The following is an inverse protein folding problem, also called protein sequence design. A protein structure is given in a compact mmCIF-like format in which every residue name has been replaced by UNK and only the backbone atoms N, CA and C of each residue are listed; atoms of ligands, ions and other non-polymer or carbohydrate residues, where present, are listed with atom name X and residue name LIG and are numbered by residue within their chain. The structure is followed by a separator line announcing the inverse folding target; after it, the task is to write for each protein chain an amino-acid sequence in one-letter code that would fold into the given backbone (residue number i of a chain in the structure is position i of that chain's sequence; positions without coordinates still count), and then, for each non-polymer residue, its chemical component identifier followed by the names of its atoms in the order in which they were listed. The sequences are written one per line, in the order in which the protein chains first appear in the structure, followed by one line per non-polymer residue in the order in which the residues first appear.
data_IF_115932387276
#
_entry.id   IF_115932387276
#
_cell.length_a   1.000
_cell.length_b   1.000
_cell.length_c   1.000
_cell.angle_alpha   90.00
_cell.angle_beta   90.00
_cell.angle_gamma   90.00
#
_symmetry.space_group_name_H-M   'P 1'
#
loop_
_entity.id
_entity.type
_entity.pdbx_description
1 polymer ?
#
# COMPACT_ATOMS: atom_id res chain seq x y z
N UNK A 1 -4.96 -11.04 23.58
CA UNK A 1 -5.73 -9.88 23.27
C UNK A 1 -5.12 -8.49 22.50
N UNK A 2 -5.03 -7.97 21.50
CA UNK A 2 -4.86 -6.83 20.75
C UNK A 2 -6.02 -5.64 21.45
N UNK A 3 -4.70 -5.45 22.28
CA UNK A 3 -5.98 -3.90 22.68
C UNK A 3 -5.62 -2.54 22.60
N UNK A 4 -6.97 -2.07 21.51
CA UNK A 4 -7.14 -0.73 20.96
C UNK A 4 -7.34 0.13 22.56
N UNK A 5 -6.22 1.38 22.25
CA UNK A 5 -6.08 2.09 23.14
C UNK A 5 -7.13 3.36 22.38
N UNK A 6 -7.79 3.62 23.00
CA UNK A 6 -9.04 4.81 22.51
C UNK A 6 -8.41 5.61 21.44
N UNK A 7 -9.64 6.20 20.61
CA UNK A 7 -9.89 7.24 19.91
C UNK A 7 -8.78 8.76 20.04
N UNK A 8 -8.25 8.79 21.19
CA UNK A 8 -7.79 9.95 21.48
C UNK A 8 -5.77 9.94 20.44
N UNK A 9 -5.92 8.63 20.11
CA UNK A 9 -4.26 8.71 19.91
C UNK A 9 -3.95 8.23 17.98
N UNK A 10 -4.37 8.82 17.26
CA UNK A 10 -4.05 9.14 16.45
C UNK A 10 -2.95 9.09 15.62
N UNK A 11 -1.76 9.28 16.61
CA UNK A 11 -0.27 8.98 16.03
C UNK A 11 0.14 7.94 16.34
N UNK A 12 -0.41 7.04 17.15
CA UNK A 12 0.05 5.32 17.58
C UNK A 12 -0.97 4.12 16.44
N UNK A 13 -0.86 4.39 15.69
CA UNK A 13 -1.38 3.50 14.38
C UNK A 13 -0.40 2.39 13.70
N UNK A 14 0.48 2.79 13.53
CA UNK A 14 1.51 2.21 13.10
C UNK A 14 1.64 0.36 12.86
N UNK A 15 1.50 -0.44 12.36
CA UNK A 15 1.79 -1.35 12.61
C UNK A 15 2.79 -2.12 12.21
N UNK A 16 3.00 -3.30 13.12
CA UNK A 16 4.74 -3.70 12.85
C UNK A 16 4.82 -5.01 13.70
N UNK A 17 5.86 -6.19 13.80
CA UNK A 17 5.60 -7.03 14.37
C UNK A 17 7.09 -6.84 14.80
N UNK A 18 7.16 -7.21 16.81
CA UNK A 18 7.97 -6.81 17.38
C UNK A 18 8.23 -7.66 18.45
N UNK A 19 9.43 -8.58 18.77
CA UNK A 19 9.68 -9.64 19.28
C UNK A 19 8.58 -10.57 18.98
N UNK A 20 8.32 -10.77 18.37
CA UNK A 20 7.16 -11.98 17.76
C UNK A 20 5.76 -11.46 17.98
N UNK A 21 5.30 -10.26 18.41
CA UNK A 21 4.20 -9.50 18.83
C UNK A 21 3.70 -8.73 17.50
N UNK A 22 2.29 -9.20 16.84
CA UNK A 22 1.90 -8.40 16.49
C UNK A 22 1.17 -7.20 16.97
N UNK A 23 1.48 -5.99 16.54
CA UNK A 23 1.14 -4.36 16.86
C UNK A 23 0.09 -4.00 15.97
N UNK A 24 -0.66 -3.38 16.89
CA UNK A 24 -1.38 -2.31 16.28
C UNK A 24 -1.49 -0.89 17.32
N UNK A 25 -0.60 0.06 16.92
CA UNK A 25 -0.32 0.80 17.61
C UNK A 25 1.24 0.83 18.07
N UNK A 26 2.28 1.85 17.62
CA UNK A 26 3.24 1.70 17.95
C UNK A 26 3.70 3.14 18.80
N UNK A 27 4.50 2.53 19.75
CA UNK A 27 5.35 4.05 20.74
C UNK A 27 6.06 4.71 20.15
N UNK A 28 6.42 5.85 20.10
CA UNK A 28 7.62 6.51 19.66
C UNK A 28 8.91 6.12 19.59
N UNK A 29 9.61 5.05 20.89
CA UNK A 29 10.55 4.25 20.65
C UNK A 29 10.76 3.59 19.67
N UNK A 30 9.56 2.66 19.56
CA UNK A 30 9.31 1.52 18.87
C UNK A 30 9.43 2.05 17.50
N UNK A 31 9.07 3.26 16.43
CA UNK A 31 9.03 3.82 15.72
C UNK A 31 10.33 4.12 15.20
N UNK A 32 11.26 4.80 16.14
CA UNK A 32 12.25 4.59 16.45
C UNK A 32 13.76 3.52 16.09
N UNK A 33 13.29 2.54 17.03
CA UNK A 33 13.80 1.72 16.92
C UNK A 33 13.86 0.85 15.87
N UNK A 34 12.71 0.99 14.92
CA UNK A 34 12.60 0.28 13.58
C UNK A 34 13.27 1.22 12.44
N UNK A 35 13.38 2.56 12.69
CA UNK A 35 14.20 3.59 12.33
C UNK A 35 15.03 3.42 12.25
N UNK A 36 16.15 3.05 13.54
CA UNK A 36 17.50 2.71 13.78
C UNK A 36 17.91 1.82 13.04
N UNK A 37 17.08 0.51 13.16
CA UNK A 37 17.33 -1.25 12.48
C UNK A 37 17.36 -1.10 11.25
N UNK A 38 16.46 -0.37 10.41
CA UNK A 38 16.25 -0.25 8.79
C UNK A 38 16.01 -1.58 8.57
N UNK A 39 16.93 -1.47 7.44
CA UNK A 39 16.99 -3.11 6.59
C UNK A 39 17.32 -4.33 7.17
N UNK A 40 17.96 -3.95 8.52
CA UNK A 40 17.93 -5.38 9.22
C UNK A 40 17.03 -5.96 9.72
N UNK A 41 15.63 -5.41 9.70
CA UNK A 41 14.57 -6.06 9.84
C UNK A 41 13.79 -6.54 8.97
N UNK A 42 13.47 -7.65 8.92
CA UNK A 42 12.59 -8.85 7.36
C UNK A 42 11.45 -8.38 7.49
N UNK A 43 11.84 -8.35 6.21
CA UNK A 43 10.28 -7.30 5.19
C UNK A 43 9.27 -9.48 5.45
N UNK A 44 8.01 -8.58 5.95
CA UNK A 44 7.13 -9.34 6.87
C UNK A 44 6.20 -9.53 5.61
N UNK A 45 5.60 -10.72 4.64
CA UNK A 45 4.40 -11.00 4.23
C UNK A 45 4.02 -12.31 5.25
N UNK A 46 2.85 -12.42 4.41
CA UNK A 46 1.64 -13.26 4.97
C UNK A 46 2.03 -14.44 5.34
N UNK A 47 3.07 -15.55 4.57
CA UNK A 47 4.04 -16.35 4.42
C UNK A 47 5.16 -16.54 5.89
N UNK A 48 5.12 -15.06 6.44
CA UNK A 48 6.15 -15.16 7.07
C UNK A 48 6.09 -14.91 8.70
N UNK A 49 4.35 -14.46 8.58
CA UNK A 49 4.02 -14.39 10.40
C UNK A 49 4.03 -15.38 11.05
N UNK A 50 3.95 -16.84 10.61
CA UNK A 50 3.87 -17.56 11.78
C UNK A 50 5.13 -17.98 12.17
N UNK A 51 6.15 -17.65 11.16
CA UNK A 51 7.38 -18.31 11.81
C UNK A 51 8.18 -17.13 12.59
N UNK A 52 7.83 -15.78 12.32
CA UNK A 52 8.26 -14.60 13.02
C UNK A 52 7.79 -14.49 14.18
N UNK A 53 6.47 -14.47 14.70
CA UNK A 53 5.85 -15.39 15.70
C UNK A 53 6.35 -16.22 16.57
N UNK A 54 6.66 -17.26 16.12
CA UNK A 54 7.03 -18.25 16.56
C UNK A 54 8.38 -17.85 17.42
N UNK A 55 9.36 -17.46 16.32
CA UNK A 55 10.90 -17.01 16.90
C UNK A 55 10.84 -15.95 17.31
N UNK A 56 9.79 -14.85 17.87
CA UNK A 56 10.02 -13.95 18.48
C UNK A 56 10.80 -12.95 18.11
N UNK A 57 10.75 -13.21 16.31
CA UNK A 57 11.34 -12.05 15.76
C UNK A 57 10.70 -10.50 15.23
N UNK A 58 11.29 -9.81 14.40
CA UNK A 58 11.03 -8.46 14.11
C UNK A 58 10.23 -8.26 12.84
N UNK A 59 9.81 -7.95 12.05
CA UNK A 59 8.95 -7.67 11.36
C UNK A 59 8.35 -6.54 10.99
N UNK A 60 9.06 -5.59 9.61
CA UNK A 60 8.28 -4.52 8.89
C UNK A 60 7.33 -5.41 7.83
N UNK A 61 6.30 -4.46 8.35
CA UNK A 61 4.62 -4.90 7.38
C UNK A 61 4.98 -4.29 6.09
N UNK A 62 4.51 -5.50 5.24
CA UNK A 62 3.96 -5.30 3.93
C UNK A 62 2.03 -4.68 3.67
N UNK A 63 1.58 -4.59 2.82
CA UNK A 63 0.72 -4.13 2.61
C UNK A 63 -0.46 -5.31 3.62
N UNK A 64 0.22 -6.73 2.48
CA UNK A 64 -0.73 -7.77 3.09
C UNK A 64 -0.75 -8.17 4.88
N UNK A 65 0.20 -7.80 5.05
CA UNK A 65 0.54 -7.87 6.66
C UNK A 65 -0.25 -6.65 7.86
N UNK A 66 0.05 -5.47 7.06
CA UNK A 66 -0.97 -4.49 7.91
C UNK A 66 -2.32 -4.85 7.70
N UNK A 67 -2.97 -5.16 6.79
CA UNK A 67 -4.67 -5.35 6.18
C UNK A 67 -4.69 -6.63 7.22
N UNK A 68 -3.66 -7.69 7.30
CA UNK A 68 -4.25 -8.70 8.13
C UNK A 68 -4.29 -8.46 10.28
N UNK A 69 -3.22 -7.32 10.74
CA UNK A 69 -3.08 -6.99 11.22
C UNK A 69 -3.98 -5.88 11.90
N UNK A 70 -4.17 -5.59 10.92
CA UNK A 70 -5.08 -4.04 11.24
C UNK A 70 -6.53 -4.76 11.79
N UNK A 71 -7.14 -5.60 10.58
CA UNK A 71 -8.38 -6.25 10.59
C UNK A 71 -8.61 -7.77 12.17
N UNK A 72 -7.63 -8.00 12.47
CA UNK A 72 -7.58 -8.48 14.20
C UNK A 72 -7.42 -7.80 14.83
N UNK A 73 -6.87 -6.23 14.80
CA UNK A 73 -7.28 -5.06 15.54
C UNK A 73 -8.88 -4.57 15.68
N UNK A 74 -9.48 -4.84 14.42
CA UNK A 74 -11.06 -4.52 14.62
C UNK A 74 -10.77 -3.00 13.51
N UNK A 75 -9.58 -3.10 12.38
CA UNK A 75 -9.45 -1.65 12.52
C UNK A 75 -9.36 -2.04 10.72
N UNK A 76 -10.81 -1.17 10.01
CA UNK A 76 -11.40 -1.20 8.56
C UNK A 76 -10.36 -0.25 7.89
N UNK A 77 -9.75 0.19 8.06
CA UNK A 77 -9.35 1.59 7.12
C UNK A 77 -7.45 1.61 7.25
N UNK A 78 -7.06 1.48 6.02
CA UNK A 78 -6.03 1.62 5.89
C UNK A 78 -5.37 2.23 4.88
N UNK A 79 -4.31 3.68 5.32
CA UNK A 79 -3.60 4.74 4.32
C UNK A 79 -2.19 4.24 4.30
N UNK A 80 -2.43 4.20 2.82
CA UNK A 80 -0.56 3.80 2.32
C UNK A 80 -0.21 4.43 1.22
N UNK A 81 1.54 4.69 0.67
CA UNK A 81 1.57 5.13 -0.55
C UNK A 81 1.40 4.65 -1.89
N UNK A 82 1.65 3.01 -1.71
CA UNK A 82 0.80 2.38 -2.83
C UNK A 82 1.11 1.00 -2.46
N UNK A 83 0.37 -0.11 -2.99
CA UNK A 83 0.32 -1.30 -3.18
C UNK A 83 1.27 -1.78 -3.92
N UNK A 84 1.75 -3.38 -3.39
CA UNK A 84 2.12 -4.19 -4.58
C UNK A 84 1.11 -4.49 -5.43
N UNK A 85 2.42 -5.24 -6.44
CA UNK A 85 1.16 -5.14 -7.91
C UNK A 85 1.16 -6.70 -8.51
N UNK A 86 1.94 -6.80 -9.76
CA UNK A 86 2.07 -8.10 -10.66
C UNK A 86 3.72 -7.40 -11.46
N UNK A 87 4.80 -7.78 -11.13
CA UNK A 87 6.15 -6.95 -11.32
C UNK A 87 6.08 -7.38 -13.24
N UNK A 88 6.98 -6.88 -13.85
CA UNK A 88 7.10 -6.65 -15.16
C UNK A 88 8.09 -7.74 -15.24
N UNK A 89 7.63 -8.84 -16.31
CA UNK A 89 8.01 -9.67 -16.59
C UNK A 89 7.60 -10.97 -16.02
N UNK A 90 6.40 -10.99 -15.06
CA UNK A 90 5.79 -12.09 -13.87
C UNK A 90 5.28 -13.17 -15.54
N UNK A 91 5.06 -12.49 -16.55
CA UNK A 91 4.75 -13.68 -17.18
C UNK A 91 5.51 -14.99 -17.63
N UNK A 92 6.63 -14.68 -17.13
CA UNK A 92 7.72 -15.84 -17.02
C UNK A 92 8.39 -16.02 -15.73
N UNK A 93 8.15 -15.11 -14.74
CA UNK A 93 8.75 -15.38 -13.18
C UNK A 93 7.83 -15.09 -12.10
N UNK A 94 6.18 -15.20 -12.86
CA UNK A 94 5.46 -15.61 -11.63
C UNK A 94 5.17 -14.51 -10.25
N UNK A 95 6.01 -13.26 -10.42
CA UNK A 95 6.58 -12.28 -9.57
C UNK A 95 5.27 -11.53 -9.25
N UNK A 96 4.28 -11.91 -8.58
CA UNK A 96 2.81 -11.04 -8.22
C UNK A 96 3.25 -11.05 -6.50
N UNK A 97 3.10 -9.74 -5.90
CA UNK A 97 2.95 -9.17 -4.79
C UNK A 97 1.65 -9.98 -4.03
N UNK A 98 1.95 -10.55 -2.64
CA UNK A 98 0.68 -11.06 -2.13
C UNK A 98 0.09 -10.22 -1.49
N UNK A 99 0.02 -8.78 -1.91
CA UNK A 99 -0.78 -7.55 -1.46
C UNK A 99 -2.09 -8.01 -2.07
N UNK A 100 -2.19 -7.97 -3.10
CA UNK A 100 -3.39 -8.38 -4.50
C UNK A 100 -4.34 -9.64 -4.27
N UNK A 101 -3.57 -10.80 -3.19
CA UNK A 101 -4.52 -11.65 -2.56
C UNK A 101 -5.00 -11.18 -1.40
N UNK A 102 -4.26 -10.55 -0.69
CA UNK A 102 -5.06 -10.29 0.57
C UNK A 102 -6.02 -9.28 0.26
N UNK A 103 -6.13 -8.15 -0.88
CA UNK A 103 -7.34 -7.28 -0.80
C UNK A 103 -8.18 -7.93 -1.40
N UNK A 104 -7.96 -9.30 -1.90
CA UNK A 104 -9.50 -10.14 -1.92
C UNK A 104 -9.89 -11.03 -1.10
N UNK A 105 -9.50 -10.88 0.27
CA UNK A 105 -9.78 -11.95 1.52
C UNK A 105 -10.27 -10.97 2.76
N UNK A 106 -9.49 -10.04 2.86
CA UNK A 106 -9.53 -9.54 4.02
C UNK A 106 -10.22 -7.82 3.88
N UNK A 107 -11.20 -8.25 5.02
CA UNK A 107 -12.07 -6.82 4.93
C UNK A 107 -11.57 -5.56 5.18
N UNK A 108 -10.95 -5.27 4.97
CA UNK A 108 -10.42 -3.88 5.45
C UNK A 108 -10.16 -2.54 3.89
N UNK A 109 -10.67 -1.43 3.94
CA UNK A 109 -10.12 -0.42 2.75
C UNK A 109 -8.86 0.02 3.04
N UNK A 110 -8.27 -0.05 1.29
CA UNK A 110 -7.10 0.71 1.56
C UNK A 110 -6.99 1.78 0.38
N UNK A 111 -6.67 2.60 1.31
CA UNK A 111 -6.37 4.04 0.35
C UNK A 111 -4.92 3.70 -0.07
N UNK A 112 -4.88 4.56 -1.47
CA UNK A 112 -3.47 4.51 -1.96
C UNK A 112 -2.88 5.60 -3.19
N UNK A 113 -1.93 5.73 -3.98
CA UNK A 113 -2.12 6.52 -4.97
C UNK A 113 -1.97 5.36 -5.97
N UNK A 114 -2.39 4.27 -6.24
CA UNK A 114 -2.14 3.26 -7.02
C UNK A 114 -1.21 2.40 -6.72
N UNK A 115 -0.73 1.12 -7.57
CA UNK A 115 0.21 0.25 -7.27
C UNK A 115 1.43 0.98 -7.72
N UNK A 116 2.63 1.13 -6.84
CA UNK A 116 3.97 1.25 -6.86
C UNK A 116 4.19 1.38 -8.77
N UNK A 117 4.75 2.13 -9.26
CA UNK A 117 5.06 2.71 -11.02
C UNK A 117 5.94 1.87 -11.67
N UNK A 118 6.50 1.09 -10.38
CA UNK A 118 7.88 0.04 -11.21
C UNK A 118 7.12 -1.17 -11.17
N UNK A 119 5.78 -1.40 -10.92
CA UNK A 119 4.93 -2.60 -11.24
C UNK A 119 4.31 -2.07 -12.99
N UNK A 120 3.72 -3.53 -13.59
CA UNK A 120 2.56 -3.81 -14.18
C UNK A 120 1.66 -2.95 -14.30
N UNK A 121 0.79 -2.24 -13.91
CA UNK A 121 -0.29 -1.06 -14.18
C UNK A 121 -1.49 -2.14 -14.67
N UNK A 122 -1.27 -2.86 -15.66
CA UNK A 122 -2.10 -3.41 -16.61
C UNK A 122 -2.54 -4.69 -16.30
N UNK A 123 -1.49 -5.86 -15.86
CA UNK A 123 -1.45 -6.92 -15.70
C UNK A 123 -1.84 -7.18 -14.04
N UNK A 124 -1.96 -5.75 -12.91
CA UNK A 124 -2.44 -5.64 -11.85
C UNK A 124 -3.60 -5.55 -11.59
N UNK A 125 -4.21 -4.39 -12.47
CA UNK A 125 -5.75 -4.68 -12.64
C UNK A 125 -6.42 -5.94 -12.96
N UNK A 126 -6.08 -6.88 -14.29
CA UNK A 126 -6.61 -7.91 -14.73
C UNK A 126 -6.64 -8.66 -13.40
N UNK A 127 -5.24 -8.92 -12.34
CA UNK A 127 -5.23 -9.65 -11.46
C UNK A 127 -6.35 -9.36 -9.86
N UNK A 128 -6.48 -8.32 -10.15
CA UNK A 128 -7.60 -7.51 -9.33
C UNK A 128 -9.04 -7.75 -9.80
N UNK A 129 -9.11 -7.76 -10.86
CA UNK A 129 -10.55 -7.82 -11.16
C UNK A 129 -10.86 -9.76 -11.14
N UNK A 130 -9.61 -10.49 -11.44
CA UNK A 130 -9.74 -11.83 -11.18
C UNK A 130 -10.17 -12.17 -9.73
N UNK A 131 -9.21 -11.53 -8.50
CA UNK A 131 -9.75 -11.69 -7.51
C UNK A 131 -10.96 -10.72 -6.73
N UNK A 132 -11.73 -10.09 -7.68
CA UNK A 132 -12.81 -9.64 -7.24
C UNK A 132 -13.25 -8.11 -6.23
N UNK A 133 -11.65 -7.61 -6.47
CA UNK A 133 -11.43 -6.42 -5.27
C UNK A 133 -11.54 -5.39 -6.65
N UNK A 134 -12.74 -4.35 -6.27
CA UNK A 134 -13.05 -2.97 -6.94
C UNK A 134 -12.15 -2.19 -6.48
N UNK A 135 -12.17 -1.59 -8.01
CA UNK A 135 -11.26 -0.62 -7.57
C UNK A 135 -11.11 1.04 -8.03
N UNK A 136 -11.38 1.74 -7.21
CA UNK A 136 -11.91 3.34 -7.28
C UNK A 136 -11.17 4.23 -7.29
N UNK A 137 -11.63 4.83 -8.52
CA UNK A 137 -10.93 6.09 -8.39
C UNK A 137 -11.39 7.35 -7.46
N UNK A 138 -10.37 8.07 -6.44
CA UNK A 138 -11.53 9.01 -6.09
C UNK A 138 -11.07 10.21 -6.79
N UNK A 139 -12.24 11.05 -7.65
CA UNK A 139 -12.21 12.07 -8.21
C UNK A 139 -11.90 12.01 -9.22
N UNK A 140 -11.37 10.55 -9.65
CA UNK A 140 -10.55 10.65 -10.86
C UNK A 140 -11.34 9.27 -11.86
N UNK A 141 -11.16 9.17 -12.99
CA UNK A 141 -12.03 8.01 -13.83
C UNK A 141 -10.45 6.85 -14.32
N UNK A 142 -9.29 7.63 -14.12
CA UNK A 142 -8.28 6.57 -14.13
C UNK A 142 -7.09 6.21 -13.26
N UNK A 143 -6.88 5.25 -13.36
CA UNK A 143 -5.76 4.76 -11.81
C UNK A 143 -4.53 5.66 -12.11
N UNK A 144 -4.23 6.24 -11.12
CA UNK A 144 -2.92 7.27 -10.76
C UNK A 144 -1.84 6.09 -10.39
N UNK A 145 -0.55 6.16 -11.04
CA UNK A 145 0.22 5.91 -10.95
C UNK A 145 1.65 6.55 -10.32
N UNK A 146 1.17 6.80 -9.04
CA UNK A 146 1.84 6.85 -7.58
C UNK A 146 2.57 7.82 -7.49
N UNK A 147 3.48 8.20 -8.77
CA UNK A 147 3.98 9.66 -8.79
C UNK A 147 3.14 10.37 -9.73
N UNK A 148 2.64 9.72 -10.85
CA UNK A 148 2.17 10.79 -11.49
C UNK A 148 0.24 10.36 -11.37
N UNK A 149 -0.40 11.32 -11.59
CA UNK A 149 -2.00 11.40 -11.60
C UNK A 149 -2.59 10.24 -12.99
N UNK A 150 -1.97 10.20 -13.87
CA UNK A 150 -2.45 9.29 -14.68
C UNK A 150 -1.41 8.47 -14.79
N UNK A 151 -1.97 7.08 -15.54
CA UNK A 151 -1.53 5.66 -16.15
C UNK A 151 -1.68 5.35 -17.50
N UNK A 152 -2.57 6.20 -17.61
CA UNK A 152 -3.08 5.40 -19.27
C UNK A 152 -4.55 4.40 -18.85
N UNK A 153 -4.63 3.67 -17.73
CA UNK A 153 -5.88 2.54 -17.22
C UNK A 153 -6.80 2.83 -16.96
N UNK A 154 -8.03 2.59 -16.84
CA UNK A 154 -8.71 3.46 -16.30
C UNK A 154 -8.94 2.53 -14.93
N UNK A 155 -10.39 2.78 -14.03
CA UNK A 155 -10.72 2.20 -12.98
C UNK A 155 -11.93 1.69 -13.13
N UNK A 156 -12.49 0.72 -12.28
CA UNK A 156 -13.64 0.42 -12.15
C UNK A 156 -15.38 0.99 -11.76
N UNK A 157 -14.56 2.28 -10.99
CA UNK A 157 -15.56 3.48 -10.41
C UNK A 157 -14.87 4.39 -9.55
N UNK A 158 -15.53 5.49 -10.13
CA UNK A 158 -15.15 6.58 -9.79
C UNK A 158 -16.06 6.94 -8.61
N UNK A 159 -15.78 7.45 -7.60
CA UNK A 159 -16.40 8.22 -6.28
C UNK A 159 -15.64 9.50 -5.97
N UNK A 160 -16.58 10.10 -6.20
CA UNK A 160 -16.50 11.91 -5.53
C UNK A 160 -16.51 12.33 -4.45
N UNK A 161 -16.82 11.61 -2.96
CA UNK A 161 -17.28 11.81 -1.86
C UNK A 161 -16.91 10.99 -1.14
N UNK A 162 -16.14 11.09 0.28
CA UNK A 162 -16.03 10.39 1.49
C UNK A 162 -17.01 9.75 1.82
N UNK A 163 -18.84 10.26 1.95
CA UNK A 163 -19.47 9.90 2.25
C UNK A 163 -20.01 8.30 1.71
N UNK A 164 -19.95 8.42 0.20
CA UNK A 164 -20.23 7.61 -0.82
C UNK A 164 -19.23 6.32 -0.98
N UNK A 165 -17.76 6.68 -0.85
CA UNK A 165 -16.67 5.52 -0.37
C UNK A 165 -17.17 4.68 1.20
N UNK A 166 -17.62 5.48 2.15
CA UNK A 166 -17.70 4.51 3.25
C UNK A 166 -19.47 4.43 3.20
N UNK A 167 -20.55 4.58 2.36
CA UNK A 167 -21.51 3.92 1.78
C UNK A 167 -20.92 2.06 0.65
N UNK A 168 -20.23 2.45 -0.18
CA UNK A 168 -19.81 1.46 -0.84
C UNK A 168 -18.95 0.35 -0.33
N UNK A 169 -18.09 0.68 0.83
CA UNK A 169 -17.16 -0.20 2.22
C UNK A 169 -18.23 -0.80 2.66
N UNK A 170 -19.35 0.24 3.30
CA UNK A 170 -19.93 -0.59 4.03
C UNK A 170 -20.89 -1.79 3.67
N UNK A 171 -20.73 -2.00 2.36
CA UNK A 171 -21.82 -2.81 1.24
C UNK A 171 -21.17 -3.98 1.16
N UNK A 172 -19.73 -3.58 0.65
CA UNK A 172 -18.64 -4.69 0.76
C UNK A 172 -18.65 -5.08 1.70
N UNK A 173 -18.18 -4.71 2.99
CA UNK A 173 -18.34 -5.37 4.60
C UNK A 173 -20.06 -6.34 4.37
N UNK A 174 -20.91 -6.05 4.71
CA UNK A 174 -22.09 -6.71 4.70
C UNK A 174 -22.53 -7.52 4.00
N UNK A 175 -21.52 -7.50 2.21
CA UNK A 175 -22.03 -8.84 1.53
C UNK A 175 -20.61 -9.92 1.69
N UNK A 176 -19.72 -9.72 2.84
CA UNK A 176 -18.19 -10.28 3.17
C UNK A 176 -17.49 -10.51 1.73
N UNK A 177 -17.69 -9.29 0.35
CA UNK A 177 -16.93 -9.74 -0.17
C UNK A 177 -14.95 -9.32 -0.50
N UNK A 178 -14.74 -9.19 1.15
CA UNK A 178 -13.31 -8.85 1.22
C UNK A 178 -12.64 -7.59 1.16
N UNK A 179 -11.77 -7.26 0.71
CA UNK A 179 -11.01 -5.77 0.92
C UNK A 179 -11.79 -4.92 -0.13
N UNK A 180 -11.44 -3.77 -0.17
CA UNK A 180 -11.54 -2.52 -0.97
C UNK A 180 -10.74 -1.29 -1.33
N UNK A 181 -10.12 -1.38 -2.91
CA UNK A 181 -8.80 -0.61 -2.92
C UNK A 181 -9.50 0.07 -3.52
N UNK A 182 -9.02 1.70 -2.46
CA UNK A 182 -9.51 3.33 -3.17
C UNK A 182 -7.88 3.84 -3.73
N UNK A 183 -8.01 4.46 -4.67
CA UNK A 183 -7.20 5.02 -5.37
C UNK A 183 -7.13 6.86 -5.25
N UNK A 184 -6.12 7.06 -5.01
CA UNK A 184 -5.82 8.71 -4.32
C UNK A 184 -5.45 9.35 -5.09
N UNK A 185 -5.34 10.12 -6.17
CA UNK A 185 -4.36 10.29 -7.05
C UNK A 185 -3.68 11.81 -6.01
N UNK A 186 -2.46 11.85 -6.16
CA UNK A 186 -1.41 12.49 -5.97
C UNK A 186 -1.66 14.02 -5.72
N UNK A 187 -1.66 14.82 -5.35
CA UNK A 187 -2.23 16.22 -5.31
C UNK A 187 -1.21 16.55 -6.33
N UNK A 188 -2.04 17.61 -7.27
CA UNK A 188 -0.88 18.23 -8.94
C UNK A 188 -0.06 18.70 -8.72
N UNK A 189 0.28 20.26 -7.64
CA UNK A 189 1.64 20.16 -7.12
C UNK A 189 2.73 19.31 -6.76
N UNK A 190 2.60 18.12 -6.32
CA UNK A 190 3.62 16.97 -6.22
C UNK A 190 3.74 16.37 -6.94
N UNK A 191 3.09 16.06 -8.19
CA UNK A 191 2.83 15.31 -8.99
C UNK A 191 4.27 15.18 -9.73
N UNK A 192 5.13 14.22 -10.12
CA UNK A 192 6.28 14.42 -11.14
C UNK A 192 6.07 14.67 -12.59
N UNK A 193 6.78 15.10 -13.12
CA UNK A 193 6.63 14.83 -14.67
C UNK A 193 6.72 13.15 -15.31
N UNK A 194 5.74 12.94 -15.97
CA UNK A 194 5.90 11.46 -16.44
C UNK A 194 7.14 10.88 -17.20
N UNK A 195 7.59 11.77 -17.87
CA UNK A 195 8.90 11.46 -18.88
C UNK A 195 10.06 11.41 -18.07
N UNK A 196 10.14 11.83 -17.09
CA UNK A 196 11.01 12.14 -16.47
C UNK A 196 11.50 10.64 -15.25
N UNK A 197 9.93 10.51 -14.66
CA UNK A 197 9.72 9.50 -13.90
C UNK A 197 10.13 8.36 -14.28
N UNK A 198 9.27 7.73 -15.33
CA UNK A 198 9.59 6.89 -16.34
C UNK A 198 10.99 6.06 -16.84
N UNK A 199 11.15 7.24 -17.32
CA UNK A 199 13.20 6.92 -17.69
C UNK A 199 13.66 6.76 -16.17
N UNK A 200 13.46 7.26 -15.03
CA UNK A 200 14.35 6.99 -13.78
C UNK A 200 13.75 5.39 -13.44
N UNK A 201 12.82 4.99 -13.74
CA UNK A 201 12.06 3.65 -13.50
C UNK A 201 12.32 2.80 -14.33
N UNK A 202 12.43 3.04 -16.12
CA UNK A 202 13.06 2.15 -16.91
C UNK A 202 14.77 2.12 -16.70
N UNK A 203 15.33 2.82 -16.46
CA UNK A 203 16.99 2.42 -15.77
C UNK A 203 17.28 1.99 -14.51
N UNK A 204 16.47 2.56 -13.65
CA UNK A 204 16.37 1.43 -12.05
C UNK A 204 16.18 0.03 -12.48
N UNK A 205 14.74 -0.44 -13.19
CA UNK A 205 14.86 -2.22 -13.83
C UNK A 205 15.87 -2.29 -14.53
N UNK A 206 16.39 -1.60 -15.09
CA UNK A 206 17.37 -2.30 -16.23
C UNK A 206 18.49 -2.96 -15.07
N UNK A 207 19.05 -1.57 -14.19
CA UNK A 207 20.10 -1.54 -13.48
C UNK A 207 20.06 -3.18 -12.43
N UNK A 208 18.33 -3.02 -12.34
CA UNK A 208 17.94 -4.50 -11.20
C UNK A 208 18.37 -5.81 -11.77
N UNK A 209 18.36 -5.82 -13.18
CA UNK A 209 18.14 -6.85 -13.87
C UNK A 209 19.56 -7.15 -14.07
N UNK A 210 20.57 -6.05 -14.37
CA UNK A 210 22.10 -6.74 -14.35
C UNK A 210 22.55 -7.18 -12.96
N UNK A 211 22.16 -6.30 -11.84
CA UNK A 211 22.81 -6.85 -10.54
C UNK A 211 22.14 -8.13 -10.05
N UNK A 212 20.97 -8.89 -11.23
CA UNK A 212 21.00 -9.98 -10.63
C UNK A 212 19.54 -9.68 -9.01
N UNK A 213 19.35 -8.53 -9.09
CA UNK A 213 18.22 -8.54 -8.05
C UNK A 213 17.24 -9.17 -8.15
N UNK A 214 16.51 -9.98 -7.24
CA UNK A 214 14.86 -10.58 -7.19
C UNK A 214 14.26 -10.86 -5.90
N UNK A 215 13.12 -11.15 -6.22
CA UNK A 215 12.11 -11.60 -5.29
C UNK A 215 11.82 -10.04 -3.93
N UNK A 216 12.17 -10.66 -3.01
CA UNK A 216 11.85 -9.61 -1.92
C UNK A 216 12.35 -8.29 -1.97
N UNK A 217 13.69 -8.48 -2.73
CA UNK A 217 14.70 -7.05 -2.52
C UNK A 217 14.56 -6.09 -3.93
N UNK A 218 13.72 -6.74 -4.82
CA UNK A 218 13.61 -5.97 -6.21
C UNK A 218 12.52 -4.21 -5.74
N UNK A 219 11.57 -4.27 -4.99
CA UNK A 219 10.80 -2.91 -4.83
C UNK A 219 11.40 -2.02 -3.61
N UNK A 220 12.61 -2.50 -2.71
CA UNK A 220 13.76 -1.72 -2.15
C UNK A 220 14.77 -1.12 -3.30
N UNK A 221 14.76 -2.00 -3.44
CA UNK A 221 16.62 -1.27 -4.72
C UNK A 221 15.41 -0.55 -5.85
N UNK A 222 14.25 -0.60 -6.25
CA UNK A 222 13.52 0.21 -7.34
C UNK A 222 13.54 1.20 -6.78
N UNK A 223 12.82 1.51 -5.52
CA UNK A 223 12.59 2.77 -5.35
C UNK A 223 13.50 3.63 -4.70
N UNK A 224 14.69 3.00 -4.31
CA UNK A 224 16.29 3.77 -3.65
C UNK A 224 16.45 4.20 -4.86
N UNK A 225 16.67 3.68 -6.36
CA UNK A 225 17.39 4.24 -7.21
C UNK A 225 16.28 4.71 -7.99
N UNK A 226 15.39 4.83 -7.75
CA UNK A 226 14.44 5.94 -8.49
C UNK A 226 14.69 6.81 -7.91
N UNK A 227 14.40 7.35 -6.18
CA UNK A 227 14.87 8.37 -5.76
C UNK A 227 16.43 9.11 -6.33
N UNK A 228 17.13 8.27 -6.23
CA UNK A 228 18.44 8.56 -6.64
C UNK A 228 18.56 9.00 -7.85
N UNK A 229 18.09 8.90 -8.83
CA UNK A 229 18.07 9.22 -10.25
C UNK A 229 16.82 10.70 -10.29
N UNK A 230 16.23 10.86 -9.27
CA UNK A 230 15.22 12.16 -9.85
C UNK A 230 15.58 12.52 -8.34
N UNK A 231 16.83 12.36 -7.97
CA UNK A 231 17.80 13.80 -6.99
C UNK A 231 16.79 14.03 -5.41
N UNK A 232 16.21 13.17 -5.09
CA UNK A 232 15.36 12.81 -4.21
C UNK A 232 14.41 13.58 -4.28
N UNK A 233 13.58 13.67 -5.35
CA UNK A 233 12.21 14.30 -5.80
C UNK A 233 11.00 13.27 -5.61
N UNK A 234 11.46 12.35 -6.38
CA UNK A 234 10.37 11.06 -5.94
C UNK A 234 10.33 10.65 -4.17
N UNK A 235 11.06 10.63 -3.46
CA UNK A 235 10.73 10.92 -2.16
C UNK A 235 9.99 11.56 -1.36
N UNK A 236 9.99 13.42 -1.95
CA UNK A 236 9.30 13.81 -1.56
C UNK A 236 7.70 13.93 -2.05
N UNK A 237 7.55 13.95 -3.45
CA UNK A 237 6.26 13.52 -3.81
C UNK A 237 5.59 11.82 -2.89
N UNK A 238 6.25 11.30 -2.63
CA UNK A 238 5.80 9.92 -2.05
C UNK A 238 5.61 10.03 -0.39
N UNK A 239 6.39 11.46 0.12
CA UNK A 239 5.76 11.71 1.64
C UNK A 239 4.44 12.97 1.50
N UNK A 240 4.14 13.49 0.11
CA UNK A 240 2.73 13.80 0.29
C UNK A 240 1.65 12.99 -0.30
N UNK A 241 1.82 12.33 -0.95
CA UNK A 241 0.70 11.12 -1.23
C UNK A 241 0.34 10.95 -0.23
N UNK A 242 1.46 10.23 0.43
CA UNK A 242 0.77 9.42 1.85
C UNK A 242 -0.17 10.14 2.76
N UNK A 243 0.67 11.58 2.71
CA UNK A 243 -0.33 12.84 3.70
C UNK A 243 -2.01 12.92 3.33
N UNK A 244 -1.89 12.91 1.56
CA UNK A 244 -3.60 12.86 0.82
C UNK A 244 -4.55 11.66 1.16
N UNK A 245 -3.44 10.60 1.28
CA UNK A 245 -4.32 9.42 1.15
C UNK A 245 -4.74 9.30 2.53
N UNK A 246 -3.52 9.70 4.06
CA UNK A 246 -4.31 9.44 5.63
C UNK A 246 -5.40 10.30 5.30
N UNK A 247 -5.43 11.53 4.95
CA UNK A 247 -6.73 12.57 4.72
C UNK A 247 -8.12 11.89 4.26
N UNK A 248 -7.43 11.46 3.62
CA UNK A 248 -9.00 10.83 2.30
C UNK A 248 -9.49 9.62 3.63
N UNK A 249 -8.35 8.89 3.85
CA UNK A 249 -9.30 7.81 4.75
C UNK A 249 -9.69 8.34 5.97
N UNK A 250 -9.19 9.02 6.99
CA UNK A 250 -9.77 9.57 7.70
C UNK A 250 -11.37 10.24 7.66
N UNK A 251 -11.46 11.26 6.49
CA UNK A 251 -12.75 11.62 6.29
C UNK A 251 -13.62 10.16 5.97
N UNK A 252 -13.17 9.37 5.40
CA UNK A 252 -14.24 8.11 4.96
C UNK A 252 -14.38 7.59 6.20
N UNK A 253 -13.33 6.86 7.34
CA UNK A 253 -13.73 6.58 8.51
C UNK A 253 -14.45 7.12 9.03
N UNK A 254 -14.45 8.50 9.63
CA UNK A 254 -15.55 9.29 9.92
C UNK A 254 -16.82 9.50 9.47
N UNK A 255 -17.02 9.09 8.35
CA UNK A 255 -18.36 9.24 7.40
C UNK A 255 -19.03 7.62 7.31
N UNK A 256 -18.39 6.68 7.66
CA UNK A 256 -18.22 5.32 7.96
C UNK A 256 -19.08 5.27 9.45
N UNK A 257 -18.05 5.68 10.34
CA UNK A 257 -18.80 5.65 11.84
C UNK A 257 -20.14 6.15 11.84
N UNK A 258 -20.77 7.15 11.12
CA UNK A 258 -21.97 7.77 11.42
C UNK A 258 -23.49 6.63 10.42
N UNK A 259 -23.14 5.54 9.99
CA UNK A 259 -23.88 4.57 9.05
C UNK A 259 -23.87 3.56 10.10
#
# INVERSE_FOLDING_TARGET
RLRSRGLGDVYKRQIAIIGGRLKAGLTAEEIEYFGKKGRAIHKASRRDLAVLCARGEDGATTVTTTMIIAHMAGIRFFATGGIGGVHRGAETTMDISADLEELGRTPVMVCCAGAKSILDLGLTLEYLETKGVPVIGYGTDELPAFYTRQSGFGVDYRIDTPEDLAAAFKAQNDLQLGGFLVTNPIPEEYAMDKAVIDAAIDQAIKESKEQGIKGKETTPFLLARVAELTGGDSLASNIQLVYNNAALTAKTAAAYCKL
#
